data_IF_793986796119
#
_entry.id   IF_793986796119
#
_cell.length_a   1.000
_cell.length_b   1.000
_cell.length_c   1.000
_cell.angle_alpha   90.00
_cell.angle_beta   90.00
_cell.angle_gamma   90.00
#
_symmetry.space_group_name_H-M   'P 1'
#
loop_
_entity.id
_entity.type
_entity.pdbx_description
1 polymer ?
#
# COMPACT_ATOMS: atom_id res chain seq x y z
N UNK A 1 -83.31 8.52 -31.47
CA UNK A 1 -83.88 7.45 -30.64
C UNK A 1 -83.68 6.46 -30.21
N UNK A 2 -83.95 5.72 -29.53
CA UNK A 2 -83.26 5.21 -27.64
C UNK A 2 -83.47 3.61 -28.50
N UNK A 3 -82.53 3.00 -27.26
CA UNK A 3 -83.24 1.66 -26.94
C UNK A 3 -82.02 0.76 -27.80
N UNK A 4 -81.53 -0.72 -27.04
CA UNK A 4 -81.22 -1.32 -25.86
C UNK A 4 -81.07 -2.72 -26.24
N UNK A 5 -79.90 -3.07 -25.48
CA UNK A 5 -79.65 -4.12 -24.81
C UNK A 5 -78.75 -5.57 -25.16
N UNK A 6 -77.79 -6.37 -24.39
CA UNK A 6 -78.20 -7.47 -24.24
C UNK A 6 -77.07 -8.87 -25.10
N UNK A 7 -76.33 -9.01 -24.08
CA UNK A 7 -75.19 -10.12 -23.71
C UNK A 7 -75.29 -11.02 -24.93
N UNK A 8 -74.07 -11.91 -25.02
CA UNK A 8 -73.82 -12.98 -25.47
C UNK A 8 -72.05 -12.95 -25.34
N UNK A 9 -71.62 -13.78 -24.09
CA UNK A 9 -71.44 -15.44 -23.91
C UNK A 9 -69.50 -15.76 -24.65
N UNK A 10 -69.02 -16.14 -23.44
CA UNK A 10 -68.13 -16.83 -23.69
C UNK A 10 -66.97 -17.53 -24.18
N UNK A 11 -65.92 -17.49 -24.39
CA UNK A 11 -64.41 -18.04 -24.41
C UNK A 11 -64.46 -18.40 -26.07
N UNK A 12 -62.88 -18.24 -26.41
CA UNK A 12 -62.06 -19.02 -26.99
C UNK A 12 -60.57 -18.53 -26.60
N UNK A 13 -59.87 -19.36 -25.88
CA UNK A 13 -58.63 -19.26 -25.69
C UNK A 13 -57.58 -18.72 -26.64
N UNK A 14 -56.64 -18.51 -26.12
CA UNK A 14 -55.40 -17.76 -26.92
C UNK A 14 -54.11 -17.50 -26.88
N UNK A 15 -53.83 -18.44 -26.06
CA UNK A 15 -52.53 -17.82 -25.43
C UNK A 15 -51.31 -18.41 -26.15
N UNK A 16 -50.66 -17.35 -26.39
CA UNK A 16 -49.73 -17.01 -27.23
C UNK A 16 -48.07 -17.48 -26.30
N UNK A 17 -47.44 -19.11 -26.32
CA UNK A 17 -46.75 -19.20 -25.67
C UNK A 17 -45.37 -18.36 -27.14
N UNK A 18 -44.74 -17.41 -26.45
CA UNK A 18 -43.71 -16.26 -26.62
C UNK A 18 -42.54 -17.50 -26.02
N UNK A 19 -41.87 -18.25 -26.57
CA UNK A 19 -40.45 -19.14 -26.58
C UNK A 19 -39.70 -18.07 -26.45
N UNK A 20 -39.04 -17.07 -25.86
CA UNK A 20 -37.66 -16.12 -25.85
C UNK A 20 -36.74 -17.51 -25.33
N UNK A 21 -35.28 -17.23 -25.59
CA UNK A 21 -34.25 -18.09 -25.38
C UNK A 21 -33.97 -17.33 -24.08
N UNK A 22 -33.99 -18.20 -22.98
CA UNK A 22 -33.10 -18.20 -21.60
C UNK A 22 -31.52 -17.56 -22.02
N UNK A 23 -31.40 -16.90 -21.99
CA UNK A 23 -29.61 -16.09 -21.58
C UNK A 23 -29.13 -16.80 -20.61
N UNK A 24 -28.24 -18.07 -20.21
CA UNK A 24 -28.56 -18.35 -18.74
C UNK A 24 -27.19 -17.00 -18.88
N UNK A 25 -27.28 -16.28 -18.17
CA UNK A 25 -26.78 -15.44 -17.47
C UNK A 25 -25.42 -15.97 -16.72
N UNK A 26 -24.42 -16.39 -17.05
CA UNK A 26 -23.20 -16.95 -16.52
C UNK A 26 -22.88 -15.74 -15.32
N UNK A 27 -23.25 -15.97 -13.95
CA UNK A 27 -23.03 -15.13 -12.97
C UNK A 27 -21.59 -15.13 -12.52
N UNK A 28 -20.56 -14.44 -13.22
CA UNK A 28 -19.51 -14.28 -12.53
C UNK A 28 -19.79 -13.32 -10.99
N UNK A 29 -19.46 -14.32 -10.18
CA UNK A 29 -19.33 -13.62 -8.85
C UNK A 29 -18.23 -12.73 -8.85
N UNK A 30 -18.38 -11.49 -8.97
CA UNK A 30 -17.87 -10.63 -8.60
C UNK A 30 -17.26 -10.72 -7.33
N UNK A 31 -16.25 -10.44 -6.49
CA UNK A 31 -15.27 -11.17 -5.31
C UNK A 31 -15.77 -9.24 -5.16
N UNK A 32 -16.78 -8.73 -4.27
CA UNK A 32 -16.77 -7.38 -3.75
C UNK A 32 -15.71 -7.44 -2.88
N UNK A 33 -14.68 -7.21 -2.69
CA UNK A 33 -13.81 -6.47 -2.07
C UNK A 33 -14.47 -5.44 -0.67
N UNK A 34 -14.51 -5.51 -0.16
CA UNK A 34 -15.12 -4.74 0.94
C UNK A 34 -14.45 -3.76 0.71
N UNK A 35 -14.59 -2.27 0.82
CA UNK A 35 -14.14 -1.27 0.61
C UNK A 35 -13.77 -0.76 2.15
N UNK A 36 -12.43 -0.89 2.61
CA UNK A 36 -12.05 -0.79 3.63
C UNK A 36 -12.42 0.92 4.27
N UNK A 37 -12.94 1.09 5.61
CA UNK A 37 -13.23 2.44 5.89
C UNK A 37 -11.92 3.48 6.26
N UNK A 38 -11.66 4.10 5.83
CA UNK A 38 -10.61 5.54 5.65
C UNK A 38 -10.20 5.81 7.01
N UNK A 39 -9.22 5.46 8.16
CA UNK A 39 -8.91 5.89 9.22
C UNK A 39 -7.89 7.09 9.23
N UNK A 40 -8.09 8.48 9.02
CA UNK A 40 -7.14 9.46 9.02
C UNK A 40 -6.17 9.22 9.88
N UNK A 41 -4.69 9.29 10.45
CA UNK A 41 -3.97 9.32 11.51
C UNK A 41 -3.40 10.40 11.92
N UNK A 42 -4.06 10.77 13.04
CA UNK A 42 -3.16 11.88 13.75
C UNK A 42 -2.13 12.18 14.50
N UNK A 43 -1.48 11.21 14.30
CA UNK A 43 -0.14 10.70 14.72
C UNK A 43 0.78 12.48 14.05
N UNK A 44 1.33 12.52 15.14
CA UNK A 44 2.05 14.06 15.28
C UNK A 44 3.87 14.06 15.62
N UNK A 45 4.41 12.79 16.00
CA UNK A 45 5.65 12.52 16.21
C UNK A 45 6.29 12.41 15.29
N UNK A 46 7.51 12.01 15.35
CA UNK A 46 8.89 12.11 14.31
C UNK A 46 8.33 10.55 13.19
N UNK A 47 8.76 11.39 12.34
CA UNK A 47 8.95 10.65 10.70
C UNK A 47 9.49 9.11 11.11
N UNK A 48 8.55 8.32 10.01
CA UNK A 48 9.31 6.79 10.36
C UNK A 48 9.80 6.42 8.71
N UNK A 49 10.95 5.83 9.32
CA UNK A 49 11.85 4.91 8.16
C UNK A 49 10.35 4.36 7.25
N UNK A 50 10.53 4.14 6.18
CA UNK A 50 9.77 3.45 5.32
C UNK A 50 10.20 3.10 3.91
N UNK A 51 10.14 1.65 3.70
CA UNK A 51 10.91 1.11 2.13
C UNK A 51 9.56 0.34 1.71
N UNK A 52 9.70 0.50 0.27
CA UNK A 52 8.64 0.06 -0.82
C UNK A 52 9.77 -0.87 -1.66
N UNK A 53 9.02 -2.35 -1.42
CA UNK A 53 9.59 -3.07 -2.20
C UNK A 53 9.03 -3.17 -3.47
N UNK A 54 9.28 -3.50 -4.98
CA UNK A 54 8.50 -3.36 -6.11
C UNK A 54 7.08 -4.43 -6.43
N UNK A 55 6.89 -4.11 -6.60
CA UNK A 55 5.35 -4.45 -6.87
C UNK A 55 5.58 -5.55 -7.79
N UNK A 56 5.25 -6.67 -7.79
CA UNK A 56 5.14 -7.61 -8.72
C UNK A 56 3.86 -7.45 -10.22
N UNK A 57 3.93 -7.77 -10.51
CA UNK A 57 3.01 -7.96 -12.07
C UNK A 57 2.69 -9.17 -12.08
N UNK A 58 1.41 -9.47 -11.51
CA UNK A 58 0.80 -10.95 -11.46
C UNK A 58 0.24 -11.32 -12.93
N UNK A 59 -0.39 -10.11 -13.61
CA UNK A 59 -0.85 -10.26 -14.80
C UNK A 59 0.25 -10.30 -15.65
N UNK A 60 -0.81 -10.95 -17.25
CA UNK A 60 -0.19 -11.14 -18.39
C UNK A 60 0.13 -9.90 -19.04
N UNK A 61 -0.93 -8.46 -18.39
CA UNK A 61 -0.40 -7.58 -19.44
C UNK A 61 0.76 -6.70 -18.95
N UNK A 62 1.10 -5.32 -19.60
CA UNK A 62 2.48 -4.65 -19.54
C UNK A 62 3.55 -5.23 -18.45
N UNK A 63 4.44 -5.32 -19.20
CA UNK A 63 5.88 -5.75 -17.97
C UNK A 63 5.92 -4.62 -16.82
N UNK A 64 5.99 -3.51 -17.45
CA UNK A 64 6.21 -2.59 -16.07
C UNK A 64 4.87 -1.87 -15.08
N UNK A 65 4.14 -2.77 -15.32
CA UNK A 65 2.50 -2.23 -14.17
C UNK A 65 3.01 -2.58 -12.43
N UNK A 66 3.88 -3.30 -12.31
CA UNK A 66 4.33 -3.16 -11.06
C UNK A 66 5.68 -2.18 -10.38
N UNK A 67 5.78 -1.44 -11.54
CA UNK A 67 7.00 -0.67 -11.45
C UNK A 67 6.18 1.04 -11.14
N UNK A 68 5.35 0.83 -12.23
CA UNK A 68 4.09 1.76 -12.36
C UNK A 68 3.22 2.40 -10.52
N UNK A 69 2.96 0.91 -10.71
CA UNK A 69 2.80 0.92 -9.04
C UNK A 69 3.08 0.89 -8.09
N UNK A 70 4.44 0.77 -8.04
CA UNK A 70 5.49 1.18 -6.73
C UNK A 70 5.41 2.39 -6.61
N UNK A 71 5.92 3.40 -7.87
CA UNK A 71 6.33 4.73 -8.11
C UNK A 71 4.88 5.65 -7.82
N UNK A 72 3.78 5.34 -7.97
CA UNK A 72 2.55 5.52 -7.55
C UNK A 72 2.50 5.41 -6.13
N UNK A 73 2.46 4.28 -5.15
CA UNK A 73 2.49 4.35 -3.83
C UNK A 73 3.68 5.31 -3.24
N UNK A 74 4.66 5.06 -3.87
CA UNK A 74 5.67 5.91 -3.07
C UNK A 74 5.36 7.40 -3.31
N UNK A 75 4.82 7.94 -4.08
CA UNK A 75 4.26 9.30 -4.56
C UNK A 75 2.78 9.54 -3.31
N UNK A 76 2.59 8.59 -3.07
CA UNK A 76 1.04 8.64 -2.19
C UNK A 76 1.60 9.06 -0.87
N UNK A 77 2.47 7.67 -0.54
CA UNK A 77 3.35 7.92 0.96
C UNK A 77 4.46 9.04 1.19
N UNK A 78 4.65 9.74 0.00
CA UNK A 78 5.48 11.10 0.03
C UNK A 78 4.67 11.94 0.56
N UNK A 79 3.13 12.02 -0.12
CA UNK A 79 2.34 13.08 -0.21
C UNK A 79 2.09 13.64 0.85
N UNK A 80 2.25 12.40 2.06
CA UNK A 80 1.70 12.11 3.44
C UNK A 80 2.65 13.13 4.37
N UNK A 81 3.87 13.53 3.82
CA UNK A 81 4.75 13.72 4.60
C UNK A 81 4.80 13.39 6.19
N UNK A 82 4.65 11.86 6.48
CA UNK A 82 4.67 11.43 7.55
C UNK A 82 5.69 10.24 7.38
N UNK A 83 6.17 10.12 6.26
CA UNK A 83 7.71 8.91 6.43
C UNK A 83 8.93 9.97 5.37
N UNK A 84 9.85 8.96 6.21
CA UNK A 84 11.09 8.81 5.35
C UNK A 84 11.09 8.04 4.00
N UNK A 85 10.86 8.04 3.00
CA UNK A 85 10.92 6.97 2.24
C UNK A 85 12.64 6.54 2.04
N UNK A 86 12.95 5.04 2.12
CA UNK A 86 14.38 4.66 1.74
C UNK A 86 14.34 4.42 0.06
N UNK A 87 15.19 5.07 -0.59
CA UNK A 87 15.40 4.65 -2.04
C UNK A 87 15.04 2.83 -2.48
N UNK A 88 14.21 2.78 -3.40
CA UNK A 88 14.10 1.74 -4.41
C UNK A 88 15.58 0.65 -4.21
N UNK A 89 16.45 1.40 -5.06
CA UNK A 89 17.91 1.11 -5.37
C UNK A 89 18.09 0.34 -3.96
N UNK A 90 18.04 1.08 -3.02
CA UNK A 90 19.30 1.06 -1.99
C UNK A 90 18.44 -0.93 -1.37
N UNK A 91 16.96 -0.77 -1.10
CA UNK A 91 16.62 -2.05 -0.78
C UNK A 91 16.85 -3.41 -1.94
N UNK A 92 16.63 -2.91 -3.21
CA UNK A 92 16.94 -4.15 -4.37
C UNK A 92 18.09 -4.44 -4.30
N UNK A 93 19.24 -4.01 -4.17
CA UNK A 93 20.71 -4.25 -3.56
C UNK A 93 20.83 -4.98 -2.23
N UNK A 94 20.31 -4.56 -1.40
CA UNK A 94 20.35 -6.08 -0.49
C UNK A 94 19.75 -6.81 -0.50
N UNK A 95 18.67 -6.80 -0.98
CA UNK A 95 17.58 -8.18 -1.50
C UNK A 95 18.35 -9.39 -2.39
N UNK A 96 19.35 -8.43 -3.34
CA UNK A 96 20.16 -8.89 -3.99
C UNK A 96 20.86 -9.81 -3.85
N UNK A 97 22.22 -8.88 -2.76
CA UNK A 97 22.77 -9.10 -2.22
C UNK A 97 22.67 -11.07 -0.81
N UNK A 98 21.29 -10.68 -0.40
CA UNK A 98 20.76 -11.79 0.22
C UNK A 98 20.69 -13.18 -0.46
N UNK A 99 20.86 -12.99 -1.69
CA UNK A 99 19.57 -14.28 -2.92
C UNK A 99 18.58 -14.36 -2.85
N UNK A 100 17.76 -13.21 -2.25
CA UNK A 100 16.56 -13.27 -1.75
C UNK A 100 15.36 -12.60 -2.92
N UNK A 101 15.75 -12.48 -4.29
CA UNK A 101 15.31 -11.81 -5.43
C UNK A 101 14.32 -13.58 -6.78
N UNK A 102 15.06 -14.40 -6.55
CA UNK A 102 15.07 -15.56 -7.11
C UNK A 102 13.57 -15.96 -7.54
N UNK A 103 12.31 -15.82 -6.14
CA UNK A 103 11.00 -16.66 -6.11
C UNK A 103 10.08 -15.47 -6.78
N UNK A 104 10.85 -14.06 -7.15
CA UNK A 104 9.31 -13.05 -7.04
C UNK A 104 9.01 -12.15 -5.72
N UNK A 105 8.39 -13.78 -5.06
CA UNK A 105 7.91 -13.58 -3.77
C UNK A 105 8.71 -13.19 -2.25
N UNK A 106 8.70 -12.11 -2.15
CA UNK A 106 9.13 -12.12 -0.62
C UNK A 106 8.63 -12.29 0.24
N UNK A 107 9.18 -13.01 1.35
CA UNK A 107 8.83 -13.81 2.33
C UNK A 107 9.04 -12.57 3.63
N UNK A 108 8.40 -12.07 4.05
CA UNK A 108 8.27 -11.36 5.58
C UNK A 108 9.23 -11.35 6.09
N UNK A 109 9.65 -12.40 6.61
CA UNK A 109 10.95 -12.79 7.22
C UNK A 109 11.57 -12.17 6.37
N UNK A 110 12.59 -12.22 5.47
CA UNK A 110 13.58 -11.69 4.29
C UNK A 110 12.88 -10.10 4.09
N UNK A 111 11.86 -9.78 4.05
CA UNK A 111 11.90 -8.31 4.00
C UNK A 111 12.30 -7.76 4.95
N UNK A 112 12.29 -8.28 6.48
CA UNK A 112 12.75 -7.76 7.61
C UNK A 112 13.92 -7.72 8.22
N UNK A 113 14.32 -8.63 7.81
CA UNK A 113 15.83 -8.61 7.67
C UNK A 113 16.57 -7.82 6.67
N UNK A 114 16.49 -7.64 5.41
CA UNK A 114 16.79 -6.47 4.79
C UNK A 114 16.54 -5.00 5.56
N UNK A 115 15.43 -5.09 5.45
CA UNK A 115 14.92 -3.60 6.38
C UNK A 115 15.76 -3.39 7.95
N UNK A 116 15.85 -4.21 8.63
CA UNK A 116 16.92 -4.01 9.61
C UNK A 116 18.21 -3.53 9.56
N UNK A 117 18.84 -4.13 7.94
CA UNK A 117 19.83 -3.87 7.78
C UNK A 117 19.81 -1.97 7.07
N UNK A 118 18.35 -1.86 6.66
CA UNK A 118 18.48 -0.19 6.06
C UNK A 118 18.13 0.23 7.30
N UNK A 119 17.76 -0.31 8.41
CA UNK A 119 17.44 0.73 9.27
C UNK A 119 15.93 1.78 9.30
N UNK A 120 14.93 0.39 8.76
CA UNK A 120 13.62 1.20 8.15
C UNK A 120 13.11 0.63 9.25
N UNK A 121 11.42 1.02 9.48
CA UNK A 121 10.82 0.30 10.77
C UNK A 121 9.44 -0.40 10.13
N UNK A 122 9.01 0.05 8.70
CA UNK A 122 8.26 -0.67 7.93
C UNK A 122 8.41 -0.89 6.58
N UNK A 123 8.04 -1.89 5.89
CA UNK A 123 8.48 -2.53 4.13
C UNK A 123 7.23 -2.57 3.79
N UNK A 124 6.77 -1.77 2.78
CA UNK A 124 5.27 -2.17 1.90
C UNK A 124 5.58 -2.69 0.97
N UNK A 125 4.88 -4.10 0.69
CA UNK A 125 5.35 -5.20 -0.81
C UNK A 125 3.87 -5.22 -1.27
N UNK A 126 3.57 -5.40 -2.24
CA UNK A 126 2.47 -6.00 -2.93
C UNK A 126 2.61 -6.39 -4.26
N UNK A 127 1.62 -6.40 -5.34
CA UNK A 127 1.57 -7.00 -6.63
C UNK A 127 -0.12 -6.68 -7.04
N UNK A 128 0.51 -6.09 -8.57
CA UNK A 128 -0.74 -5.96 -9.47
C UNK A 128 -1.51 -7.07 -10.15
N UNK A 129 -2.41 -7.58 -9.03
CA UNK A 129 -2.99 -9.40 -9.19
C UNK A 129 -4.01 -9.21 -10.10
N UNK A 130 -4.63 -8.27 -11.06
CA UNK A 130 -5.38 -8.34 -11.82
C UNK A 130 -5.38 -6.94 -12.84
N UNK A 131 -5.18 -7.18 -14.11
CA UNK A 131 -5.25 -5.88 -15.13
C UNK A 131 -6.03 -6.33 -15.79
N UNK A 132 -6.51 -5.17 -16.93
CA UNK A 132 -7.86 -5.45 -18.26
C UNK A 132 -8.12 -4.14 -18.17
N UNK A 133 -8.27 -4.77 -19.71
CA UNK A 133 -8.63 -3.01 -20.75
C UNK A 133 -10.15 -3.84 -21.55
N UNK A 134 -11.02 -3.11 -21.47
CA UNK A 134 -12.44 -3.36 -22.57
C UNK A 134 -12.60 -2.13 -23.36
N UNK A 135 -12.77 -2.42 -24.54
CA UNK A 135 -13.32 -1.78 -25.60
C UNK A 135 -14.88 -2.18 -25.57
N UNK A 136 -15.80 -1.05 -25.65
CA UNK A 136 -17.00 -1.33 -26.46
C UNK A 136 -17.41 0.14 -27.40
N UNK A 137 -17.95 -0.52 -27.91
CA UNK A 137 -18.30 0.00 -29.39
C UNK A 137 -19.41 0.26 -29.87
N UNK A 138 -20.07 1.49 -30.17
CA UNK A 138 -21.43 1.58 -31.22
C UNK A 138 -21.58 2.43 -32.17
N UNK A 139 -21.59 1.92 -33.26
CA UNK A 139 -21.71 2.34 -34.94
C UNK A 139 -23.41 2.66 -35.17
N UNK A 140 -23.64 4.12 -35.15
CA UNK A 140 -24.88 4.17 -35.51
C UNK A 140 -24.75 5.23 -37.19
N UNK A 141 -25.37 5.07 -38.27
CA UNK A 141 -25.28 5.96 -39.53
C UNK A 141 -24.77 7.06 -38.86
N UNK A 142 -25.33 7.97 -38.04
CA UNK A 142 -24.28 9.60 -38.05
C UNK A 142 -23.50 9.37 -36.71
N UNK A 143 -23.51 8.64 -35.89
CA UNK A 143 -22.90 8.87 -34.93
C UNK A 143 -21.32 7.48 -34.36
N UNK A 144 -20.51 7.91 -34.18
CA UNK A 144 -19.84 6.28 -33.88
C UNK A 144 -19.33 6.91 -32.22
N UNK A 145 -19.77 5.64 -31.39
CA UNK A 145 -18.79 5.96 -29.90
C UNK A 145 -17.98 4.74 -29.55
N UNK A 146 -17.05 5.09 -29.40
CA UNK A 146 -16.11 3.87 -28.17
C UNK A 146 -16.05 4.47 -27.32
N UNK A 147 -15.76 3.30 -26.30
CA UNK A 147 -15.82 3.34 -24.78
C UNK A 147 -14.65 2.49 -24.12
N UNK A 148 -13.71 3.42 -23.56
CA UNK A 148 -12.49 2.06 -23.07
C UNK A 148 -12.82 1.66 -21.47
N UNK A 149 -12.59 0.95 -20.81
CA UNK A 149 -12.94 0.93 -19.69
C UNK A 149 -11.55 -0.04 -19.17
N UNK A 150 -11.14 0.77 -18.22
CA UNK A 150 -9.39 0.23 -17.69
C UNK A 150 -9.97 -0.32 -16.68
N UNK A 151 -9.48 -1.40 -15.85
CA UNK A 151 -9.35 -2.17 -14.52
C UNK A 151 -8.64 -2.75 -13.78
N UNK A 152 -7.93 -1.98 -12.72
CA UNK A 152 -6.87 -2.62 -12.14
C UNK A 152 -7.07 -3.11 -10.45
N UNK A 153 -6.52 -4.05 -9.94
CA UNK A 153 -6.53 -4.49 -8.45
C UNK A 153 -4.96 -4.90 -8.18
N UNK A 154 -4.57 -4.36 -7.10
CA UNK A 154 -3.48 -4.15 -6.33
C UNK A 154 -3.71 -4.46 -5.15
N UNK A 155 -2.44 -5.64 -4.86
CA UNK A 155 -2.64 -6.34 -3.69
C UNK A 155 -1.50 -5.86 -2.43
N UNK A 156 -1.55 -5.30 -0.99
CA UNK A 156 -0.65 -4.77 -0.74
C UNK A 156 -0.51 -5.90 0.70
N UNK A 157 0.84 -6.07 1.53
CA UNK A 157 1.23 -6.20 2.65
C UNK A 157 2.39 -5.08 3.63
N UNK A 158 1.89 -4.40 4.62
CA UNK A 158 2.78 -3.94 5.22
C UNK A 158 3.81 -4.91 6.25
N UNK A 159 4.94 -4.82 6.06
CA UNK A 159 5.80 -6.08 7.26
C UNK A 159 6.50 -4.73 8.66
N UNK A 160 6.40 -5.03 9.46
CA UNK A 160 7.34 -5.09 10.22
C UNK A 160 8.43 -5.40 10.41
N UNK A 161 9.33 -4.42 10.67
CA UNK A 161 10.85 -4.57 10.20
C UNK A 161 11.46 -5.58 11.37
N UNK A 162 10.51 -4.67 12.95
CA UNK A 162 11.26 -5.52 14.18
C UNK A 162 10.99 -7.07 14.30
N UNK A 163 9.70 -6.98 14.50
CA UNK A 163 9.48 -8.27 14.71
C UNK A 163 8.97 -9.41 13.63
N UNK A 164 9.23 -8.64 12.30
CA UNK A 164 8.83 -9.70 11.04
C UNK A 164 7.49 -9.88 10.58
N UNK A 165 6.64 -9.14 11.28
CA UNK A 165 5.00 -9.78 11.42
C UNK A 165 4.39 -8.66 10.43
N UNK A 166 3.09 -9.19 9.93
CA UNK A 166 2.30 -8.71 8.80
C UNK A 166 1.37 -7.56 9.75
N UNK A 167 1.41 -6.51 9.53
CA UNK A 167 0.90 -5.29 10.50
C UNK A 167 -0.50 -5.18 9.01
N UNK A 168 -0.48 -5.40 7.71
CA UNK A 168 -1.71 -5.10 7.34
C UNK A 168 -1.68 -5.22 6.02
N UNK A 169 -2.64 -6.06 5.62
CA UNK A 169 -2.75 -6.39 4.08
C UNK A 169 -4.15 -6.13 3.76
N UNK A 170 -4.11 -5.72 2.24
CA UNK A 170 -5.34 -5.25 1.81
C UNK A 170 -5.44 -5.21 0.48
N UNK A 171 -6.15 -4.48 -0.52
CA UNK A 171 -6.45 -4.49 -1.89
C UNK A 171 -7.18 -3.42 -2.42
N UNK A 172 -6.85 -3.17 -3.34
CA UNK A 172 -7.04 -1.93 -3.92
C UNK A 172 -8.00 -2.15 -5.57
N UNK A 173 -9.21 -1.69 -5.80
CA UNK A 173 -9.75 -2.05 -7.46
C UNK A 173 -10.07 -0.32 -7.75
N UNK A 174 -9.55 0.07 -8.66
CA UNK A 174 -9.80 0.70 -9.55
C UNK A 174 -10.51 0.89 -10.97
N UNK A 175 -11.18 1.19 -11.42
CA UNK A 175 -12.08 1.38 -12.57
C UNK A 175 -11.87 3.13 -13.13
N UNK A 176 -11.36 2.65 -14.28
CA UNK A 176 -11.21 4.18 -15.47
C UNK A 176 -11.94 3.92 -16.08
N UNK A 177 -13.03 5.06 -16.83
CA UNK A 177 -14.15 4.82 -18.17
C UNK A 177 -13.79 6.13 -18.71
N UNK A 178 -12.94 5.66 -19.59
CA UNK A 178 -13.27 7.08 -21.27
C UNK A 178 -14.00 7.06 -22.25
N UNK A 179 -14.99 7.51 -22.44
CA UNK A 179 -15.83 7.65 -23.73
C UNK A 179 -15.03 8.75 -24.65
N UNK A 180 -15.20 8.30 -26.46
CA UNK A 180 -15.43 9.35 -27.13
C UNK A 180 -15.95 9.27 -28.61
N UNK A 181 -16.50 10.05 -28.66
CA UNK A 181 -17.48 10.32 -30.09
C UNK A 181 -17.16 10.83 -30.94
N UNK A 182 -17.56 10.15 -32.38
CA UNK A 182 -17.87 11.41 -33.62
C UNK A 182 -19.07 11.07 -34.05
N UNK A 183 -19.60 12.66 -34.57
CA UNK A 183 -20.52 13.01 -34.95
C UNK A 183 -20.08 13.44 -36.30
N UNK A 184 -20.67 12.82 -37.33
CA UNK A 184 -20.52 13.63 -39.04
C UNK A 184 -19.38 13.73 -39.17
N UNK A 185 -18.89 12.71 -38.92
CA UNK A 185 -16.62 12.67 -38.75
C UNK A 185 -16.33 14.16 -38.25
N UNK A 186 -16.48 14.95 -37.34
CA UNK A 186 -16.18 15.68 -36.71
C UNK A 186 -16.46 15.24 -34.68
N UNK A 187 -15.08 15.27 -34.39
CA UNK A 187 -15.13 14.63 -32.64
C UNK A 187 -13.38 14.20 -32.86
N UNK A 188 -12.97 13.81 -31.64
CA UNK A 188 -11.86 13.15 -31.68
C UNK A 188 -11.55 11.76 -32.18
N UNK A 189 -10.16 11.20 -32.69
CA UNK A 189 -9.66 10.31 -32.40
C UNK A 189 -9.40 9.38 -31.40
N UNK A 190 -10.42 8.56 -31.02
CA UNK A 190 -9.96 7.51 -29.82
C UNK A 190 -8.79 6.40 -30.15
N UNK A 191 -7.58 7.14 -29.65
CA UNK A 191 -6.32 6.26 -29.81
C UNK A 191 -6.63 5.83 -28.64
N UNK A 192 -5.56 4.46 -28.63
CA UNK A 192 -5.08 3.82 -27.32
C UNK A 192 -4.58 5.33 -26.17
N UNK A 193 -5.06 5.18 -25.10
CA UNK A 193 -4.62 6.18 -24.02
C UNK A 193 -4.07 5.30 -22.93
N UNK A 194 -2.61 5.05 -22.87
CA UNK A 194 -1.39 5.06 -21.97
C UNK A 194 -2.02 5.54 -20.39
N UNK A 195 -2.52 6.55 -20.46
CA UNK A 195 -2.35 7.49 -19.26
C UNK A 195 -3.87 6.82 -18.30
N UNK A 196 -4.96 5.81 -19.20
CA UNK A 196 -5.36 5.43 -18.32
C UNK A 196 -5.23 3.87 -17.16
N UNK A 197 -4.18 3.76 -17.99
CA UNK A 197 -3.83 2.54 -16.89
C UNK A 197 -3.03 2.91 -15.51
N UNK A 198 -2.60 3.74 -15.69
CA UNK A 198 -1.74 4.87 -14.40
C UNK A 198 -3.05 5.36 -13.79
N UNK A 199 -4.00 5.62 -14.34
CA UNK A 199 -4.87 6.11 -13.58
C UNK A 199 -5.67 5.36 -13.05
N UNK A 200 -5.76 4.09 -13.74
CA UNK A 200 -6.98 2.55 -12.99
C UNK A 200 -5.89 2.70 -11.40
N UNK A 201 -4.68 2.52 -11.73
CA UNK A 201 -3.45 2.32 -10.81
C UNK A 201 -3.67 2.76 -9.78
N UNK A 202 -3.26 4.26 -9.86
CA UNK A 202 -3.85 5.15 -8.92
C UNK A 202 -4.95 5.15 -7.72
N UNK A 203 -5.77 4.73 -8.46
CA UNK A 203 -7.79 4.70 -8.39
C UNK A 203 -7.35 3.41 -6.99
N UNK A 204 -6.87 2.27 -7.45
CA UNK A 204 -6.56 1.13 -6.49
C UNK A 204 -5.70 1.62 -5.49
N UNK A 205 -4.76 2.19 -5.76
CA UNK A 205 -3.88 2.35 -4.53
C UNK A 205 -4.17 3.22 -3.06
N UNK A 206 -5.07 4.59 -4.12
CA UNK A 206 -5.30 5.48 -2.92
C UNK A 206 -6.65 4.74 -2.12
N UNK A 207 -7.26 3.76 -2.61
CA UNK A 207 -7.82 3.42 -1.55
C UNK A 207 -7.61 2.84 -0.41
N UNK A 208 -6.29 2.38 0.08
CA UNK A 208 -5.90 1.68 1.22
C UNK A 208 -4.73 2.32 1.63
N UNK A 209 -3.87 3.65 0.72
CA UNK A 209 -2.47 4.52 1.40
C UNK A 209 -3.49 4.98 2.45
N UNK A 210 -4.16 5.66 3.25
CA UNK A 210 -4.41 5.94 4.44
C UNK A 210 -4.30 5.22 5.37
N UNK A 211 -4.96 3.79 5.40
CA UNK A 211 -4.79 2.23 6.33
C UNK A 211 -3.57 1.98 6.57
N UNK A 212 -2.65 2.36 5.34
CA UNK A 212 -0.91 2.08 5.66
C UNK A 212 -0.61 2.56 6.28
N UNK A 213 -0.58 3.87 5.90
CA UNK A 213 -0.40 5.62 7.49
C UNK A 213 -0.83 4.98 8.47
N UNK A 214 -1.65 5.04 8.67
CA UNK A 214 -2.71 4.89 10.44
C UNK A 214 -1.83 3.53 11.01
N UNK A 215 -1.79 2.16 10.12
CA UNK A 215 -1.09 1.20 10.76
C UNK A 215 0.23 1.27 11.58
N UNK A 216 1.14 1.85 10.12
CA UNK A 216 2.97 1.92 10.39
C UNK A 216 2.60 3.09 11.72
N UNK A 217 1.61 4.53 11.42
CA UNK A 217 1.89 5.32 12.45
C UNK A 217 1.23 5.05 14.16
N UNK A 218 0.52 3.66 14.02
CA UNK A 218 -0.25 3.38 15.51
C UNK A 218 1.07 2.45 16.43
N UNK A 219 1.83 1.70 15.83
CA UNK A 219 2.95 1.55 16.15
C UNK A 219 4.02 2.77 17.13
N UNK A 220 4.54 2.47 18.26
CA UNK A 220 5.35 2.97 18.87
C UNK A 220 6.62 3.32 18.33
N UNK A 221 7.13 4.91 18.12
CA UNK A 221 7.97 5.17 17.18
C UNK A 221 9.35 4.58 17.88
N UNK A 222 10.36 4.79 17.19
CA UNK A 222 11.97 4.09 17.16
C UNK A 222 13.03 4.61 16.13
N UNK A 223 13.88 4.90 17.10
CA UNK A 223 15.40 5.10 16.05
C UNK A 223 16.20 4.13 16.78
N UNK A 224 17.07 4.30 16.38
CA UNK A 224 18.57 3.27 16.28
C UNK A 224 20.15 3.99 16.73
N UNK A 225 20.67 3.28 17.93
CA UNK A 225 22.02 3.78 17.77
C UNK A 225 22.84 3.59 16.78
N UNK A 226 23.02 4.64 15.99
CA UNK A 226 24.25 4.58 15.13
C UNK A 226 25.71 3.85 15.23
N UNK A 227 25.97 4.75 16.26
CA UNK A 227 27.44 4.51 17.22
C UNK A 227 27.39 5.43 18.12
N UNK A 228 28.38 5.05 19.20
CA UNK A 228 28.56 5.48 20.60
C UNK A 228 29.91 5.78 20.42
N UNK A 229 30.49 7.10 20.56
CA UNK A 229 31.57 7.60 20.42
C UNK A 229 31.82 8.19 21.74
N UNK A 230 33.15 7.89 22.82
CA UNK A 230 33.31 8.48 24.14
C UNK A 230 31.73 9.09 24.75
N UNK A 231 31.42 9.88 24.69
CA UNK A 231 30.35 10.67 25.48
C UNK A 231 28.85 11.01 24.68
N UNK A 232 28.76 10.58 23.17
CA UNK A 232 28.47 10.83 22.13
C UNK A 232 27.49 9.83 21.59
N UNK A 233 26.22 9.72 21.54
CA UNK A 233 25.81 8.64 21.17
C UNK A 233 25.03 9.71 19.85
N UNK A 234 25.34 8.86 18.47
CA UNK A 234 25.02 8.90 17.10
C UNK A 234 23.17 8.31 16.68
N UNK A 235 22.29 8.44 16.49
CA UNK A 235 21.19 8.28 16.17
C UNK A 235 20.87 8.44 14.98
N UNK A 236 20.32 7.32 14.58
CA UNK A 236 19.84 7.31 12.84
C UNK A 236 18.60 8.17 12.42
N UNK A 237 18.02 9.19 13.43
CA UNK A 237 17.12 10.12 13.01
C UNK A 237 17.33 11.78 14.01
N UNK A 238 16.52 12.59 13.16
CA UNK A 238 17.52 13.73 13.21
C UNK A 238 16.35 14.30 12.62
N UNK A 239 16.80 15.46 11.85
CA UNK A 239 15.91 16.49 11.66
C UNK A 239 15.22 16.32 10.26
N UNK A 240 15.12 15.49 9.45
CA UNK A 240 14.45 14.92 8.49
C UNK A 240 12.78 14.21 8.84
N UNK A 241 13.58 13.60 10.44
CA UNK A 241 12.76 12.39 10.86
C UNK A 241 11.73 13.09 11.90
N UNK A 242 12.23 14.97 11.98
CA UNK A 242 11.12 15.92 12.69
C UNK A 242 11.30 15.52 13.97
N UNK A 243 12.92 15.04 14.53
CA UNK A 243 13.29 14.72 16.38
C UNK A 243 13.89 15.73 16.79
N UNK A 244 13.29 16.45 17.80
CA UNK A 244 13.69 18.26 17.88
C UNK A 244 15.33 17.94 19.03
N UNK A 245 15.98 18.97 19.35
CA UNK A 245 16.95 19.44 20.43
C UNK A 245 16.05 19.57 21.50
N UNK A 246 16.70 18.41 22.70
CA UNK A 246 16.13 18.66 23.58
C UNK A 246 14.92 17.54 24.42
N UNK A 247 14.80 16.50 23.15
CA UNK A 247 13.86 15.38 23.26
C UNK A 247 14.91 14.22 23.71
N UNK A 248 14.02 13.88 24.71
CA UNK A 248 14.59 12.79 26.06
C UNK A 248 14.02 11.45 25.15
N UNK A 249 14.71 10.31 25.56
CA UNK A 249 14.45 9.03 24.42
C UNK A 249 15.34 7.90 25.44
N UNK A 250 14.22 6.72 25.84
CA UNK A 250 14.61 5.69 26.71
C UNK A 250 15.51 5.04 25.41
N UNK A 251 16.15 4.28 25.92
CA UNK A 251 17.07 3.53 25.43
C UNK A 251 17.45 1.70 25.76
N UNK A 252 16.46 1.05 24.83
CA UNK A 252 16.68 -0.56 25.37
C UNK A 252 17.31 -1.52 24.24
N UNK A 253 18.54 -2.03 24.80
CA UNK A 253 19.24 -3.42 24.41
C UNK A 253 17.77 -4.59 24.00
N UNK A 254 18.21 -4.88 22.86
CA UNK A 254 17.27 -6.31 22.29
C UNK A 254 17.94 -7.54 22.51
N UNK A 255 18.17 -8.00 23.48
CA UNK A 255 18.44 -9.30 23.48
C UNK A 255 17.32 -10.85 23.03
N UNK A 256 17.00 -11.64 23.40
CA UNK A 256 16.51 -13.03 22.89
C UNK A 256 15.47 -12.86 22.26
N UNK A 257 15.23 -13.24 20.93
CA UNK A 257 14.11 -13.42 20.31
C UNK A 257 13.07 -14.23 20.70
N UNK A 258 12.26 -13.96 21.26
CA UNK A 258 10.86 -15.13 21.98
C UNK A 258 9.83 -15.43 20.70
N UNK A 259 9.61 -16.75 20.69
CA UNK A 259 9.12 -17.56 19.56
C UNK A 259 8.18 -17.91 20.20
N UNK A 260 6.90 -17.52 19.38
CA UNK A 260 6.01 -18.47 20.19
C UNK A 260 5.78 -20.17 20.02
N UNK A 261 5.73 -21.13 20.90
CA UNK A 261 5.99 -22.49 20.41
C UNK A 261 5.33 -23.22 19.71
N UNK A 262 4.08 -22.74 19.78
CA UNK A 262 3.00 -23.32 19.36
C UNK A 262 2.79 -23.17 17.22
N UNK A 263 3.43 -21.72 17.03
CA UNK A 263 2.98 -20.99 16.08
C UNK A 263 4.44 -20.69 15.24
N UNK A 264 5.61 -20.57 15.95
CA UNK A 264 6.42 -20.78 15.78
C UNK A 264 6.85 -19.45 14.88
N UNK A 265 5.98 -18.36 15.12
CA UNK A 265 5.92 -16.65 15.29
C UNK A 265 6.75 -15.97 16.11
N UNK A 266 7.55 -14.82 15.38
CA UNK A 266 8.27 -13.85 16.91
C UNK A 266 7.72 -13.10 17.06
N UNK A 267 7.31 -13.14 18.77
CA UNK A 267 7.01 -11.81 19.45
C UNK A 267 7.77 -10.84 19.80
N UNK A 268 8.65 -10.79 19.30
CA UNK A 268 10.06 -9.71 18.80
C UNK A 268 11.11 -10.56 20.40
N UNK A 269 12.11 -9.00 20.72
CA UNK A 269 13.38 -9.40 21.11
C UNK A 269 12.49 -8.87 22.97
N UNK A 270 13.16 -9.73 23.56
CA UNK A 270 13.27 -9.11 25.13
C UNK A 270 14.23 -7.86 25.10
N UNK A 271 13.31 -7.06 25.91
CA UNK A 271 13.39 -5.82 25.88
C UNK A 271 14.06 -5.34 27.29
N UNK A 272 15.70 -4.58 27.68
CA UNK A 272 16.11 -4.26 28.74
C UNK A 272 16.45 -2.67 28.69
N UNK A 273 15.90 -1.80 29.58
CA UNK A 273 16.28 -0.39 29.47
C UNK A 273 17.63 -0.03 30.07
N UNK A 274 18.18 0.27 29.15
CA UNK A 274 19.62 0.79 29.46
C UNK A 274 19.91 2.20 29.98
N UNK A 275 19.11 2.97 29.33
CA UNK A 275 19.61 4.54 30.14
C UNK A 275 18.45 5.48 28.97
N UNK A 276 18.50 6.96 29.75
CA UNK A 276 17.56 7.87 29.34
C UNK A 276 18.87 8.64 28.70
N UNK A 277 18.44 8.89 27.15
CA UNK A 277 19.23 10.20 26.41
C UNK A 277 18.78 11.16 25.83
N UNK A 278 19.56 12.46 25.53
CA UNK A 278 18.49 14.00 26.03
C UNK A 278 19.84 14.00 24.17
N UNK A 279 18.59 14.64 22.95
CA UNK A 279 19.22 14.88 21.85
C UNK A 279 19.91 15.87 22.13
N UNK A 280 20.82 16.54 21.60
CA UNK A 280 21.80 17.92 21.81
C UNK A 280 22.38 18.83 20.60
N UNK A 281 22.06 17.92 19.36
CA UNK A 281 22.47 18.35 18.36
C UNK A 281 22.21 17.50 16.71
N UNK A 282 21.70 18.43 15.57
CA UNK A 282 21.94 17.52 14.63
C UNK A 282 22.79 17.12 13.94
N UNK A 283 23.06 16.48 12.97
CA UNK A 283 24.05 16.33 11.86
C UNK A 283 23.23 15.17 10.50
N UNK A 284 24.31 15.76 9.55
CA UNK A 284 23.91 15.35 8.22
C UNK A 284 22.78 15.48 7.67
N UNK A 285 21.84 14.73 7.03
CA UNK A 285 20.71 14.53 6.50
C UNK A 285 19.69 14.84 7.22
N UNK A 286 20.08 13.38 8.42
CA UNK A 286 18.91 12.80 8.92
C UNK A 286 19.20 12.35 10.67
N UNK A 287 20.81 12.52 10.82
CA UNK A 287 21.61 12.26 12.38
C UNK A 287 21.10 13.31 13.16
N UNK A 288 21.22 12.43 14.27
CA UNK A 288 21.24 12.99 15.45
C UNK A 288 22.09 12.81 16.60
N UNK A 289 22.96 13.75 17.42
CA UNK A 289 23.77 13.79 18.70
C UNK A 289 23.13 13.55 19.83
N UNK A 290 23.08 12.65 20.67
CA UNK A 290 22.94 12.69 21.76
C UNK A 290 23.63 12.43 23.39
N UNK A 291 23.32 12.69 24.43
CA UNK A 291 24.23 12.28 25.57
C UNK A 291 23.16 11.47 26.60
N UNK A 292 23.85 10.77 27.40
CA UNK A 292 23.36 10.13 28.38
C UNK A 292 22.75 10.74 29.48
N UNK A 293 21.77 11.03 30.08
CA UNK A 293 21.11 11.84 31.16
C UNK A 293 21.43 10.76 32.85
N UNK A 294 20.54 9.09 32.58
CA UNK A 294 20.88 8.23 33.46
C UNK A 294 20.73 7.15 32.82
N UNK A 295 21.62 6.22 33.47
CA UNK A 295 21.81 4.59 33.14
C UNK A 295 23.51 4.58 32.45
N UNK A 296 23.31 3.54 31.18
CA UNK A 296 24.39 2.73 30.88
C UNK A 296 24.94 3.52 29.98
N UNK A 297 26.23 3.17 29.48
CA UNK A 297 26.53 3.19 27.65
C UNK A 297 25.78 2.12 26.73
N UNK A 298 24.97 2.53 25.96
CA UNK A 298 24.20 1.79 25.14
C UNK A 298 25.26 1.61 23.97
N UNK A 299 24.69 0.55 23.12
CA UNK A 299 25.56 -0.25 22.01
C UNK A 299 25.03 -0.19 20.40
N UNK A 300 25.79 -0.30 19.63
CA UNK A 300 25.17 0.20 18.55
C UNK A 300 24.10 -0.72 17.99
N UNK A 301 23.01 -0.09 17.59
CA UNK A 301 21.54 -0.75 17.58
C UNK A 301 20.96 -1.37 18.11
N UNK A 302 20.54 -0.39 19.49
CA UNK A 302 19.90 -0.23 20.33
C UNK A 302 18.63 0.56 19.83
N UNK A 303 17.67 0.37 20.55
CA UNK A 303 16.93 1.45 20.06
C UNK A 303 16.20 2.10 20.88
N UNK A 304 16.51 2.89 20.55
CA UNK A 304 15.48 4.34 21.07
C UNK A 304 14.32 4.71 20.47
N UNK A 305 13.13 4.80 22.15
CA UNK A 305 11.93 5.89 21.93
C UNK A 305 11.60 6.70 22.57
N UNK A 306 10.42 7.53 22.29
CA UNK A 306 10.25 8.48 23.16
C UNK A 306 10.36 8.29 24.05
N UNK A 307 11.00 9.05 25.18
CA UNK A 307 10.59 8.76 26.96
C UNK A 307 9.14 9.43 27.22
N UNK A 308 8.22 8.66 28.25
CA UNK A 308 7.12 9.36 28.45
C UNK A 308 7.25 10.62 29.39
#
# INVERSE_FOLDING_TARGET
>A
MNQMRILMAWILCGVMAGCGPLMSAKQRHAVTVKETERVESDYTGPKRRVAVIDFQNKTAYGQRLGDVATDILITELGKSKKFILVERDKMNRLLEEQKLGMSGVIDPSTAARAGKLLGVNAIVTGSVSQFGTKTEGSDYLITKTKRQIVEAVVDIRVVDVETGQILYTDSGKGIVKRSTGKFLGMGTKAGYDETLEGEALRNAIVKFTQNIIYQINAKPWSCRVAQVDKSNIYLNAGFESGLKVGTRLTVYHLGQEIIDPTTGISMGNVEDEIAEIEVIRHFGEDGSVAKIIKGSRPSTNDICRLAE
#
